data_IF_955025686409
#
_entry.id   IF_955025686409
#
_cell.length_a   1.000
_cell.length_b   1.000
_cell.length_c   1.000
_cell.angle_alpha   90.00
_cell.angle_beta   90.00
_cell.angle_gamma   90.00
#
_symmetry.space_group_name_H-M   'P 1'
#
loop_
_entity.id
_entity.type
_entity.pdbx_description
1 polymer ?
#
# COMPACT_ATOMS: atom_id res chain seq x y z
N UNK A 1 -0.24 -26.96 -4.62
CA UNK A 1 0.47 -27.10 -3.21
C UNK A 1 0.36 -25.83 -2.57
N UNK A 2 -0.11 -24.59 -1.93
CA UNK A 2 0.34 -23.92 -0.99
C UNK A 2 -0.21 -24.26 -0.13
N UNK A 3 0.99 -24.89 0.70
CA UNK A 3 0.88 -25.52 2.35
C UNK A 3 1.47 -23.59 3.35
N UNK A 4 0.12 -24.21 4.09
CA UNK A 4 0.16 -22.86 5.03
C UNK A 4 1.87 -22.82 5.49
N UNK A 5 2.08 -24.02 5.92
CA UNK A 5 3.61 -24.46 6.21
C UNK A 5 5.23 -23.61 5.57
N UNK A 6 4.90 -23.50 4.53
CA UNK A 6 5.80 -23.21 3.39
C UNK A 6 5.87 -21.57 3.63
N UNK A 7 6.95 -20.99 4.93
CA UNK A 7 7.05 -19.08 5.22
C UNK A 7 7.50 -18.80 3.95
N UNK A 8 8.49 -19.72 2.96
CA UNK A 8 8.96 -18.53 1.69
C UNK A 8 7.87 -17.98 1.24
N UNK A 9 6.79 -18.23 1.16
CA UNK A 9 5.57 -17.34 0.12
C UNK A 9 5.07 -16.44 1.49
N UNK A 10 5.33 -16.43 2.32
CA UNK A 10 5.26 -14.90 3.33
C UNK A 10 6.39 -13.45 2.65
N UNK A 11 7.60 -14.11 2.65
CA UNK A 11 8.13 -13.20 2.32
C UNK A 11 8.76 -13.59 0.53
N UNK A 12 7.42 -13.63 -0.41
CA UNK A 12 7.76 -13.85 -1.90
C UNK A 12 9.05 -14.60 -2.04
N UNK A 13 10.07 -15.09 -1.58
CA UNK A 13 10.84 -16.41 -1.62
C UNK A 13 10.74 -17.29 -2.67
N UNK A 14 9.95 -17.05 -3.74
CA UNK A 14 8.85 -18.25 -4.62
C UNK A 14 9.33 -17.80 -5.57
N UNK A 15 9.67 -18.94 -6.66
CA UNK A 15 9.94 -18.34 -8.24
C UNK A 15 8.78 -18.03 -8.80
N UNK A 16 8.61 -17.72 -10.07
CA UNK A 16 7.05 -17.49 -11.27
C UNK A 16 6.19 -18.70 -11.28
N UNK A 17 7.00 -19.77 -11.56
CA UNK A 17 6.56 -20.77 -11.44
C UNK A 17 6.06 -21.48 -10.89
N UNK A 18 6.37 -20.98 -9.32
CA UNK A 18 5.46 -21.81 -8.47
C UNK A 18 4.74 -20.77 -7.55
N UNK A 19 4.42 -20.02 -8.51
CA UNK A 19 3.18 -19.07 -7.87
C UNK A 19 2.08 -19.16 -9.66
N UNK A 20 2.81 -19.56 -10.70
CA UNK A 20 1.75 -19.49 -11.48
C UNK A 20 0.74 -20.51 -11.61
N UNK A 21 -0.41 -20.24 -11.78
CA UNK A 21 -1.57 -21.57 -11.90
C UNK A 21 -2.28 -22.10 -13.88
N UNK A 22 -1.83 -22.88 -14.05
CA UNK A 22 -2.55 -23.25 -15.54
C UNK A 22 -4.08 -22.21 -15.77
N UNK A 23 -4.98 -22.91 -14.61
CA UNK A 23 -6.23 -22.35 -14.77
C UNK A 23 -6.42 -21.35 -13.70
N UNK A 24 -7.61 -20.22 -13.70
CA UNK A 24 -7.86 -19.13 -12.79
C UNK A 24 -8.21 -19.80 -11.93
N UNK A 25 -8.97 -21.24 -11.52
CA UNK A 25 -9.93 -21.92 -10.36
C UNK A 25 -9.05 -22.37 -9.55
N UNK A 26 -7.80 -22.73 -10.11
CA UNK A 26 -6.74 -23.08 -9.19
C UNK A 26 -5.89 -22.09 -8.31
N UNK A 27 -6.08 -21.02 -8.47
CA UNK A 27 -5.23 -19.55 -8.20
C UNK A 27 -5.88 -19.20 -6.78
N UNK A 28 -5.42 -19.28 -5.44
CA UNK A 28 -6.24 -19.09 -4.46
C UNK A 28 -6.19 -17.86 -3.97
N UNK A 29 -7.43 -17.55 -3.68
CA UNK A 29 -7.86 -16.37 -3.10
C UNK A 29 -7.03 -15.70 -2.11
N UNK A 30 -5.81 -15.19 -2.29
CA UNK A 30 -5.32 -14.42 -1.61
C UNK A 30 -5.75 -13.67 -0.39
N UNK A 31 -6.63 -12.80 -1.17
CA UNK A 31 -7.55 -12.09 -0.27
C UNK A 31 -8.42 -12.58 0.36
N UNK A 32 -8.74 -13.79 0.60
CA UNK A 32 -9.44 -14.76 1.35
C UNK A 32 -8.77 -14.99 2.73
N UNK A 33 -7.53 -15.01 2.60
CA UNK A 33 -6.25 -15.52 3.61
C UNK A 33 -6.20 -14.83 4.11
N UNK A 34 -5.70 -13.67 3.35
CA UNK A 34 -5.15 -12.43 4.13
C UNK A 34 -6.15 -11.38 5.36
N UNK A 35 -7.34 -11.31 4.53
CA UNK A 35 -8.55 -10.57 4.89
C UNK A 35 -8.41 -10.67 6.59
N UNK A 36 -9.04 -12.18 6.71
CA UNK A 36 -9.08 -12.88 7.98
C UNK A 36 -7.38 -12.41 9.11
N UNK A 37 -6.21 -12.12 8.86
CA UNK A 37 -5.23 -11.90 9.50
C UNK A 37 -4.86 -10.52 10.11
N UNK A 38 -5.50 -9.47 8.40
CA UNK A 38 -5.39 -8.01 8.86
C UNK A 38 -7.06 -7.86 9.29
N UNK A 39 -7.52 -8.23 9.81
CA UNK A 39 -8.50 -8.02 10.79
C UNK A 39 -8.37 -8.99 12.42
N UNK A 40 -7.66 -9.84 12.66
CA UNK A 40 -7.47 -10.19 13.70
C UNK A 40 -5.77 -8.97 14.40
N UNK A 41 -5.25 -8.77 13.60
CA UNK A 41 -4.33 -8.35 13.94
C UNK A 41 -4.67 -6.66 14.63
N UNK A 42 -5.56 -6.10 13.18
CA UNK A 42 -6.49 -4.74 13.71
C UNK A 42 -7.19 -5.19 15.07
N UNK A 43 -7.99 -6.07 15.26
CA UNK A 43 -8.73 -6.41 16.57
C UNK A 43 -7.44 -5.81 17.62
N UNK A 44 -6.35 -6.98 17.75
CA UNK A 44 -5.71 -7.54 18.45
C UNK A 44 -4.96 -6.13 19.10
N UNK A 45 -4.68 -4.92 18.23
CA UNK A 45 -4.23 -3.78 18.31
C UNK A 45 -4.98 -2.87 18.93
N UNK A 46 -6.47 -2.87 19.32
CA UNK A 46 -7.57 -2.45 19.22
C UNK A 46 -7.17 -3.17 21.68
N UNK A 47 -7.26 -4.14 21.72
CA UNK A 47 -6.84 -4.76 22.69
C UNK A 47 -5.85 -4.14 23.59
N UNK A 48 -4.62 -4.07 22.71
CA UNK A 48 -3.09 -3.97 22.99
C UNK A 48 -3.26 -2.25 23.37
N UNK A 49 -3.86 -1.39 23.09
CA UNK A 49 -3.53 0.20 22.85
C UNK A 49 -4.53 0.80 24.07
N UNK A 50 -4.43 0.05 25.18
CA UNK A 50 -5.18 0.88 26.56
C UNK A 50 -5.08 2.13 26.93
N UNK A 51 -4.10 2.86 26.23
CA UNK A 51 -3.62 4.10 26.55
C UNK A 51 -4.55 5.27 25.31
N UNK A 52 -4.81 4.94 24.05
CA UNK A 52 -5.14 5.84 22.82
C UNK A 52 -6.42 5.52 22.28
N UNK A 53 -7.27 4.56 22.93
CA UNK A 53 -8.11 4.32 22.46
C UNK A 53 -9.58 4.72 21.93
N UNK A 54 -10.38 4.89 20.76
CA UNK A 54 -11.20 4.91 21.01
C UNK A 54 -11.92 4.87 19.87
N UNK A 55 -13.08 3.74 20.43
CA UNK A 55 -13.47 2.97 19.65
C UNK A 55 -14.55 3.86 18.17
N UNK A 56 -15.11 5.14 18.70
CA UNK A 56 -15.42 5.52 17.13
C UNK A 56 -15.22 6.10 16.21
N UNK A 57 -13.82 6.30 16.42
CA UNK A 57 -12.36 6.21 15.49
C UNK A 57 -12.43 4.97 14.90
N UNK A 58 -11.79 4.02 15.28
CA UNK A 58 -11.64 2.68 14.77
C UNK A 58 -12.86 2.45 14.01
N UNK A 59 -13.94 2.43 14.70
CA UNK A 59 -15.31 2.03 13.76
C UNK A 59 -15.72 2.74 12.65
N UNK A 60 -14.99 4.16 12.80
CA UNK A 60 -15.19 4.93 11.54
C UNK A 60 -13.98 3.92 10.14
N UNK A 61 -13.13 4.04 10.83
CA UNK A 61 -12.02 3.21 10.04
C UNK A 61 -12.08 2.07 9.12
N UNK A 62 -12.78 1.12 10.28
CA UNK A 62 -13.33 -0.56 9.92
C UNK A 62 -14.41 -0.26 9.03
N UNK A 63 -15.38 0.71 9.30
CA UNK A 63 -16.84 0.82 8.83
C UNK A 63 -16.63 1.65 6.99
N UNK A 64 -15.55 2.27 7.01
CA UNK A 64 -15.08 2.98 6.00
C UNK A 64 -14.19 1.99 5.39
N UNK A 65 -13.27 1.46 5.60
CA UNK A 65 -12.55 0.42 4.98
C UNK A 65 -13.66 -1.14 4.50
N UNK A 66 -14.59 -1.27 5.19
CA UNK A 66 -15.55 -2.51 4.50
C UNK A 66 -16.12 -1.55 3.39
N UNK A 67 -16.99 -0.28 3.38
CA UNK A 67 -17.50 0.57 2.47
C UNK A 67 -16.53 0.68 1.24
N UNK A 68 -15.67 0.99 1.48
CA UNK A 68 -14.03 0.70 0.33
C UNK A 68 -14.41 -0.87 -0.78
N UNK A 69 -14.05 -1.47 0.21
CA UNK A 69 -14.39 -3.29 -0.30
C UNK A 69 -15.91 -3.73 -1.00
N UNK A 70 -17.05 -2.66 -0.14
CA UNK A 70 -18.39 -3.44 -0.90
C UNK A 70 -18.92 -2.23 -2.40
N UNK A 71 -18.09 -1.34 -2.25
CA UNK A 71 -18.29 -0.57 -3.68
C UNK A 71 -17.33 -1.38 -4.81
N UNK A 72 -18.85 -2.14 -5.11
CA UNK A 72 -17.87 -3.15 -5.98
C UNK A 72 -17.14 -2.90 -7.49
N UNK A 73 -17.22 -1.73 -7.57
CA UNK A 73 -16.58 -1.14 -8.55
C UNK A 73 -15.08 0.05 -7.99
N UNK A 74 -14.84 0.00 -7.11
CA UNK A 74 -13.61 0.54 -6.40
C UNK A 74 -12.70 1.21 -7.76
N UNK A 75 -11.81 2.01 -7.84
CA UNK A 75 -11.58 2.67 -8.31
C UNK A 75 -9.90 1.60 -8.93
N UNK A 76 -9.88 0.53 -7.55
CA UNK A 76 -8.77 -0.46 -8.13
C UNK A 76 -9.21 -1.40 -9.15
N UNK A 77 -10.52 -2.16 -9.10
CA UNK A 77 -11.03 -2.38 -10.44
C UNK A 77 -11.46 -1.76 -11.69
N UNK A 78 -11.83 -0.84 -11.30
CA UNK A 78 -11.76 0.58 -12.65
C UNK A 78 -9.89 0.54 -12.94
N UNK A 79 -9.29 0.99 -12.37
CA UNK A 79 -7.97 0.49 -12.53
C UNK A 79 -7.01 -0.53 -13.05
N UNK A 80 -7.44 -1.64 -12.77
CA UNK A 80 -7.03 -3.19 -13.03
C UNK A 80 -7.37 -2.90 -15.00
N UNK A 81 -8.60 -2.82 -14.93
CA UNK A 81 -9.34 -2.80 -16.20
C UNK A 81 -9.10 -2.11 -17.03
N UNK A 82 -8.89 -0.64 -16.90
CA UNK A 82 -8.20 0.27 -17.73
C UNK A 82 -7.13 -0.29 -17.90
N UNK A 83 -6.11 -0.71 -17.26
CA UNK A 83 -4.43 -0.95 -17.55
C UNK A 83 -4.68 -1.75 -18.03
N UNK A 84 -5.14 -2.77 -18.11
CA UNK A 84 -5.22 -4.28 -19.17
C UNK A 84 -5.86 -3.53 -20.30
N UNK A 85 -6.73 -2.50 -21.14
CA UNK A 85 -6.84 -2.18 -22.34
C UNK A 85 -6.30 -1.71 -22.51
N UNK A 86 -5.76 -0.30 -22.05
CA UNK A 86 -4.20 0.38 -22.59
C UNK A 86 -3.20 0.00 -22.58
N UNK A 87 -3.05 -1.24 -21.95
CA UNK A 87 -1.87 -2.24 -22.18
C UNK A 87 -1.89 -2.75 -23.57
N UNK A 88 -2.76 -3.34 -23.78
CA UNK A 88 -3.42 -4.26 -25.16
C UNK A 88 -3.40 -3.31 -26.22
N UNK A 89 -3.71 -1.70 -26.02
CA UNK A 89 -3.59 -0.84 -27.09
C UNK A 89 -2.55 -0.12 -27.52
N UNK A 90 -1.31 0.12 -26.55
CA UNK A 90 -0.29 1.04 -26.95
C UNK A 90 1.11 0.13 -26.07
N UNK A 91 0.95 -1.21 -25.47
CA UNK A 91 2.59 -1.49 -24.94
C UNK A 91 3.48 -1.05 -26.45
N UNK A 92 4.77 -1.23 -25.87
CA UNK A 92 5.52 -1.20 -27.32
C UNK A 92 6.39 -1.98 -27.28
N UNK A 93 6.80 -3.39 -25.87
CA UNK A 93 7.27 -4.04 -25.86
C UNK A 93 6.96 -5.45 -25.69
N UNK A 94 6.71 -6.64 -25.62
CA UNK A 94 6.68 -7.95 -25.09
C UNK A 94 7.63 -8.39 -24.59
N UNK A 95 7.22 -8.56 -23.06
CA UNK A 95 8.22 -9.15 -21.80
C UNK A 95 7.69 -10.24 -21.75
N UNK A 96 8.88 -11.45 -21.39
CA UNK A 96 8.30 -12.67 -20.89
C UNK A 96 8.16 -12.52 -19.88
N UNK A 97 6.83 -13.30 -18.96
CA UNK A 97 6.31 -12.60 -17.74
C UNK A 97 7.32 -14.31 -16.92
N UNK A 98 7.96 -14.92 -17.68
CA UNK A 98 8.92 -15.90 -16.62
C UNK A 98 9.84 -15.40 -16.68
N UNK A 99 10.49 -13.96 -16.78
CA UNK A 99 11.94 -13.68 -16.79
C UNK A 99 11.82 -12.86 -15.31
N UNK A 100 12.25 -13.46 -14.38
CA UNK A 100 12.63 -12.78 -12.87
C UNK A 100 13.07 -11.32 -13.20
N UNK A 101 13.99 -11.23 -13.97
CA UNK A 101 14.33 -9.43 -14.17
C UNK A 101 13.31 -8.39 -14.27
N UNK A 102 11.93 -9.11 -15.21
CA UNK A 102 10.97 -8.44 -15.62
C UNK A 102 10.07 -8.03 -14.09
N UNK A 103 9.71 -9.25 -13.06
CA UNK A 103 9.54 -9.00 -11.93
C UNK A 103 10.07 -8.23 -10.95
N UNK A 104 11.41 -8.10 -10.98
CA UNK A 104 11.91 -7.46 -10.42
C UNK A 104 12.09 -5.28 -11.17
N UNK A 105 12.34 -5.54 -12.00
CA UNK A 105 11.59 -3.88 -12.68
C UNK A 105 10.68 -3.54 -11.92
N UNK A 106 9.25 -4.72 -11.91
CA UNK A 106 8.23 -4.49 -11.62
C UNK A 106 8.27 -3.87 -10.70
N UNK A 107 8.85 -4.30 -9.30
CA UNK A 107 8.63 -3.52 -8.48
C UNK A 107 9.13 -2.82 -8.37
N UNK A 108 10.39 -1.93 -8.41
CA UNK A 108 10.79 -0.92 -8.23
C UNK A 108 9.61 0.14 -8.93
N UNK A 109 9.54 -0.05 -10.47
CA UNK A 109 8.55 0.82 -11.12
C UNK A 109 7.01 0.71 -10.52
N UNK A 110 6.65 -0.19 -9.66
CA UNK A 110 5.56 0.00 -9.27
C UNK A 110 5.63 0.37 -8.02
N UNK A 111 7.12 0.58 -6.93
CA UNK A 111 6.94 1.34 -5.85
C UNK A 111 7.25 2.91 -6.73
N UNK A 112 7.80 3.18 -7.17
CA UNK A 112 7.78 4.16 -8.17
C UNK A 112 6.84 5.27 -7.96
N UNK A 113 5.57 4.70 -9.53
CA UNK A 113 4.59 5.04 -9.67
C UNK A 113 3.66 4.73 -8.40
N UNK A 114 3.78 4.18 -7.38
CA UNK A 114 3.12 4.74 -6.31
C UNK A 114 3.64 5.55 -5.38
N UNK A 115 4.63 6.17 -5.33
CA UNK A 115 5.42 7.25 -4.68
C UNK A 115 4.85 8.38 -5.29
N UNK A 116 4.88 8.59 -7.09
CA UNK A 116 4.19 9.62 -7.60
C UNK A 116 2.70 9.86 -7.40
N UNK A 117 2.00 8.69 -7.19
CA UNK A 117 0.41 9.48 -7.46
C UNK A 117 0.25 9.68 -5.71
N UNK A 118 0.95 8.77 -4.76
CA UNK A 118 0.64 9.53 -3.61
C UNK A 118 1.29 10.84 -2.90
N UNK A 119 2.70 11.19 -3.78
CA UNK A 119 2.55 12.86 -3.26
C UNK A 119 1.84 13.40 -4.18
N UNK A 120 1.50 13.28 -5.66
CA UNK A 120 0.26 13.66 -6.26
C UNK A 120 -1.31 13.87 -5.49
N UNK A 121 -1.88 12.95 -4.59
CA UNK A 121 -2.53 12.83 -3.50
C UNK A 121 -2.39 13.48 -2.21
N UNK A 122 -1.18 14.26 -1.77
CA UNK A 122 -0.97 14.60 -1.04
C UNK A 122 -0.42 16.43 -1.40
N UNK A 123 -0.28 17.00 -2.53
CA UNK A 123 0.33 18.11 -3.03
C UNK A 123 -0.66 18.49 -3.81
N UNK A 124 -1.46 17.94 -4.26
CA UNK A 124 -2.67 18.34 -5.28
C UNK A 124 -3.97 18.75 -4.77
N UNK A 125 -4.53 19.49 -4.27
CA UNK A 125 -6.31 19.51 -3.81
C UNK A 125 -6.90 18.93 -4.33
N UNK A 126 -7.00 18.62 -5.44
CA UNK A 126 -8.08 17.58 -5.89
C UNK A 126 -7.88 16.56 -5.50
N UNK A 127 -6.51 15.62 -5.81
CA UNK A 127 -6.08 14.67 -5.42
C UNK A 127 -6.18 14.32 -4.14
N UNK A 128 -5.83 15.43 -3.07
CA UNK A 128 -5.96 15.11 -1.37
C UNK A 128 -7.29 15.24 -0.80
N UNK A 129 -8.44 15.55 -2.02
CA UNK A 129 -10.18 15.29 -1.70
C UNK A 129 -10.40 14.10 -1.50
N UNK A 130 -9.65 13.31 -2.42
CA UNK A 130 -9.65 11.76 -2.18
C UNK A 130 -8.50 11.06 -1.28
N UNK A 131 -8.10 11.55 -0.81
CA UNK A 131 -7.18 11.21 0.26
C UNK A 131 -6.97 11.80 1.42
N UNK A 132 -7.91 12.43 2.47
CA UNK A 132 -7.38 13.57 3.06
C UNK A 132 -8.09 12.77 4.28
N UNK A 133 -9.18 11.55 3.80
CA UNK A 133 -10.00 10.49 4.69
C UNK A 133 -8.81 9.89 5.72
N UNK A 134 -8.28 9.10 4.82
CA UNK A 134 -6.91 8.45 5.16
C UNK A 134 -6.60 8.77 6.66
N UNK A 135 -6.33 10.30 5.82
CA UNK A 135 -5.38 10.79 7.50
C UNK A 135 -5.82 11.14 8.74
N UNK A 136 -7.45 11.65 8.47
CA UNK A 136 -8.54 12.13 9.10
C UNK A 136 -8.58 11.47 10.40
N UNK A 137 -8.00 10.28 10.92
CA UNK A 137 -7.84 9.55 11.79
C UNK A 137 -7.21 10.45 13.23
N UNK A 138 -7.58 10.53 14.27
CA UNK A 138 -6.97 11.26 15.38
C UNK A 138 -6.17 10.29 16.23
N UNK A 139 -6.02 9.18 16.08
CA UNK A 139 -5.19 7.99 16.21
C UNK A 139 -5.00 6.75 15.31
N UNK A 140 -3.12 6.29 15.76
CA UNK A 140 -2.25 5.76 14.64
C UNK A 140 -2.27 4.10 15.35
N UNK A 141 -2.90 3.46 14.50
CA UNK A 141 -2.99 1.81 14.81
C UNK A 141 -3.50 1.19 13.18
N UNK A 142 -3.51 -0.22 13.45
CA UNK A 142 -3.72 -0.70 11.92
C UNK A 142 -5.21 -0.89 11.41
N UNK A 143 -6.34 0.26 12.32
CA UNK A 143 -7.27 0.05 11.85
C UNK A 143 -6.98 1.89 10.58
N UNK A 144 -6.35 2.25 11.35
CA UNK A 144 -6.12 3.39 10.41
C UNK A 144 -5.85 3.24 8.81
N UNK A 145 -5.01 2.16 8.69
CA UNK A 145 -4.66 1.31 7.37
C UNK A 145 -6.49 1.48 6.37
N UNK A 146 -7.19 0.87 7.07
CA UNK A 146 -8.43 0.40 6.80
C UNK A 146 -9.66 2.03 6.47
N UNK A 147 -9.03 2.62 7.08
CA UNK A 147 -9.65 4.39 6.85
C UNK A 147 -9.76 4.53 5.56
N UNK A 148 -10.05 4.31 4.53
CA UNK A 148 -10.51 4.61 3.35
C UNK A 148 -11.40 5.02 2.47
N UNK A 149 -11.91 5.95 1.46
CA UNK A 149 -12.55 6.66 1.04
C UNK A 149 -13.33 5.81 0.04
N UNK A 150 -14.08 5.60 -0.59
CA UNK A 150 -14.41 4.80 -1.62
C UNK A 150 -14.04 4.86 -2.76
N UNK A 151 -13.48 6.09 -3.27
CA UNK A 151 -13.05 6.32 -4.59
C UNK A 151 -11.44 6.98 -4.16
N UNK A 152 -10.93 6.81 -3.11
CA UNK A 152 -9.38 6.74 -2.94
C UNK A 152 -8.57 6.17 -4.11
N UNK A 153 -8.71 5.54 -4.25
CA UNK A 153 -8.08 4.85 -5.75
C UNK A 153 -8.24 5.12 -6.86
N UNK A 154 -8.99 5.97 -7.47
CA UNK A 154 -8.99 6.56 -8.64
C UNK A 154 -8.57 8.10 -8.95
N UNK A 155 -7.35 8.18 -7.54
CA UNK A 155 -6.40 9.64 -7.44
C UNK A 155 -5.17 8.93 -7.94
N UNK A 156 -5.05 7.15 -7.88
CA UNK A 156 -3.57 6.83 -8.18
C UNK A 156 -3.60 6.24 -9.85
N UNK A 157 -4.76 6.34 -10.28
CA UNK A 157 -5.21 5.73 -11.77
C UNK A 157 -4.11 5.86 -12.81
N UNK A 158 -4.06 7.51 -13.23
CA UNK A 158 -3.04 7.70 -13.71
C UNK A 158 -2.17 7.43 -13.99
N UNK A 159 -1.81 6.97 -12.69
CA UNK A 159 -0.10 7.08 -12.36
C UNK A 159 0.07 5.57 -12.71
N UNK A 160 -0.69 4.44 -12.45
CA UNK A 160 -0.46 3.35 -12.38
C UNK A 160 -0.62 2.93 -14.48
N UNK A 161 -0.97 3.88 -15.32
CA UNK A 161 -1.18 3.82 -16.54
C UNK A 161 -0.04 4.08 -17.01
N UNK A 162 1.13 4.49 -16.29
CA UNK A 162 2.47 5.08 -17.32
C UNK A 162 3.13 3.95 -17.07
N UNK A 163 2.87 2.42 -16.67
CA UNK A 163 3.44 1.20 -16.75
C UNK A 163 2.86 0.26 -17.81
N UNK A 164 2.10 0.75 -18.96
CA UNK A 164 1.20 0.10 -19.63
C UNK A 164 1.81 -0.01 -20.69
N UNK A 165 2.93 0.85 -21.18
CA UNK A 165 4.12 1.12 -22.13
C UNK A 165 4.94 -0.10 -22.19
N UNK A 166 4.90 -0.56 -20.97
CA UNK A 166 6.42 -1.94 -20.37
C UNK A 166 5.52 -3.18 -19.74
N UNK A 167 4.95 -3.08 -19.31
CA UNK A 167 4.40 -4.06 -18.04
C UNK A 167 3.70 -4.62 -18.29
N UNK A 168 3.70 -6.01 -18.36
CA UNK A 168 2.12 -6.86 -18.46
C UNK A 168 1.49 -6.97 -17.44
N UNK A 169 0.24 -6.74 -17.38
CA UNK A 169 -0.90 -6.94 -16.53
C UNK A 169 -0.10 -7.61 -15.26
N UNK A 170 -0.11 -9.12 -16.03
CA UNK A 170 0.08 -10.16 -15.22
C UNK A 170 0.84 -10.79 -14.02
N UNK A 171 1.89 -9.22 -14.78
CA UNK A 171 3.31 -8.44 -13.40
C UNK A 171 2.79 -7.42 -12.67
N UNK A 172 2.03 -6.64 -13.13
CA UNK A 172 1.78 -5.15 -12.06
C UNK A 172 0.70 -5.83 -11.19
N UNK A 173 -0.21 -6.69 -11.51
CA UNK A 173 -1.67 -7.12 -10.92
C UNK A 173 -0.53 -7.54 -9.27
N UNK A 174 0.41 -8.17 -9.45
CA UNK A 174 0.29 -8.91 -8.37
C UNK A 174 1.65 -7.91 -7.33
N UNK A 175 2.14 -7.04 -8.03
CA UNK A 175 2.98 -6.04 -7.52
C UNK A 175 2.07 -5.14 -6.84
N UNK A 176 0.93 -4.54 -7.74
CA UNK A 176 -0.19 -3.68 -7.19
C UNK A 176 -0.60 -4.16 -5.62
N UNK A 177 -0.71 -5.49 -5.77
CA UNK A 177 -1.20 -6.39 -4.44
C UNK A 177 0.03 -6.17 -3.36
N UNK A 178 0.92 -6.45 -3.73
CA UNK A 178 2.29 -6.40 -2.96
C UNK A 178 1.99 -4.78 -2.14
N UNK A 179 2.33 -4.29 -2.73
CA UNK A 179 2.38 -2.39 -1.93
C UNK A 179 1.34 -2.46 -1.28
N UNK A 180 0.14 -2.36 -1.92
CA UNK A 180 -1.35 -2.42 -0.68
C UNK A 180 -1.07 -3.54 0.15
N UNK A 181 -0.22 -4.24 0.50
CA UNK A 181 0.06 -5.27 1.58
C UNK A 181 0.96 -4.89 2.43
N UNK A 182 1.91 -4.21 2.26
CA UNK A 182 3.13 -3.53 2.73
C UNK A 182 2.83 -2.70 3.55
N UNK A 183 2.01 -1.76 2.64
CA UNK A 183 1.12 -0.33 2.91
C UNK A 183 0.19 -0.74 4.52
N UNK A 184 -0.61 -2.09 4.87
CA UNK A 184 -1.06 -1.97 6.05
C UNK A 184 0.14 -2.52 6.76
N UNK A 185 1.03 -3.29 7.04
CA UNK A 185 2.20 -3.42 8.19
C UNK A 185 2.62 -2.41 8.41
N UNK A 186 2.43 -1.16 7.93
CA UNK A 186 3.09 0.52 8.38
C UNK A 186 2.22 1.26 8.99
N UNK A 187 1.10 0.46 9.44
CA UNK A 187 0.04 1.51 10.21
C UNK A 187 0.06 1.07 11.77
N UNK A 188 1.17 1.18 12.28
CA UNK A 188 1.20 0.96 13.46
C UNK A 188 2.11 1.91 14.78
N UNK A 189 1.94 2.14 16.13
CA UNK A 189 2.60 2.76 16.75
C UNK A 189 3.47 1.89 17.52
N UNK A 190 3.33 0.33 17.52
CA UNK A 190 4.28 -0.52 18.41
C UNK A 190 5.90 -0.58 18.08
N UNK A 191 6.13 -0.88 16.83
CA UNK A 191 6.88 -0.64 15.82
C UNK A 191 8.50 0.33 16.05
N UNK A 192 9.31 0.56 16.98
CA UNK A 192 9.87 1.71 16.64
C UNK A 192 11.17 1.67 16.15
N UNK A 193 11.42 2.85 15.42
CA UNK A 193 12.84 2.95 14.40
C UNK A 193 13.47 1.57 14.87
N UNK A 194 13.85 1.28 13.11
CA UNK A 194 14.42 0.11 13.28
C UNK A 194 16.15 0.06 12.66
N UNK A 195 16.39 1.28 12.66
CA UNK A 195 17.96 1.49 12.09
C UNK A 195 17.98 1.74 10.34
N UNK A 196 19.41 0.58 10.27
CA UNK A 196 19.70 1.02 8.92
C UNK A 196 18.60 0.12 7.81
N UNK A 197 17.49 -0.28 8.45
CA UNK A 197 16.53 -0.75 7.31
C UNK A 197 16.23 0.63 6.77
N UNK A 198 15.46 1.63 7.70
CA UNK A 198 15.11 2.94 7.40
C UNK A 198 15.78 3.37 6.00
N UNK A 199 17.06 2.89 5.82
CA UNK A 199 17.23 3.86 4.44
C UNK A 199 16.91 3.26 3.35
N UNK A 200 16.43 2.24 3.41
CA UNK A 200 15.69 1.59 2.39
C UNK A 200 14.45 1.21 1.90
N UNK A 201 14.09 0.71 3.10
CA UNK A 201 12.38 0.01 3.06
C UNK A 201 11.97 1.74 4.43
N UNK A 202 10.56 1.89 3.78
CA UNK A 202 9.33 2.56 4.75
C UNK A 202 9.44 1.59 5.59
N UNK A 203 9.09 2.02 6.73
CA UNK A 203 8.83 1.58 8.43
C UNK A 203 7.88 1.98 8.89
N UNK A 204 7.06 1.72 9.66
CA UNK A 204 6.41 2.50 10.77
C UNK A 204 6.74 3.56 11.60
N UNK A 205 7.43 3.35 11.51
CA UNK A 205 8.19 5.49 12.14
C UNK A 205 8.15 6.07 11.43
N UNK A 206 8.49 5.62 9.61
CA UNK A 206 8.59 6.75 8.63
C UNK A 206 6.94 7.18 7.93
N UNK A 207 6.15 5.99 8.13
CA UNK A 207 4.71 6.22 8.28
C UNK A 207 4.10 6.45 9.38
N UNK A 208 4.50 6.76 10.12
CA UNK A 208 3.80 7.69 11.72
C UNK A 208 3.98 8.98 11.46
N UNK A 209 5.19 9.35 10.66
CA UNK A 209 5.48 11.34 10.46
C UNK A 209 4.68 11.32 8.93
N UNK A 210 4.44 10.39 8.17
CA UNK A 210 3.85 10.95 6.92
C UNK A 210 2.07 11.09 7.07
N UNK A 211 1.87 10.50 8.58
CA UNK A 211 0.64 10.37 8.83
C UNK A 211 0.09 11.70 9.85
N UNK A 212 1.14 11.99 10.60
CA UNK A 212 1.97 13.42 11.40
C UNK A 212 1.33 14.77 10.67
N UNK A 213 0.57 15.72 11.52
CA UNK A 213 0.34 16.97 11.26
C UNK A 213 0.81 18.20 12.19
N UNK A 214 1.87 17.52 12.51
CA UNK A 214 2.84 18.51 12.77
C UNK A 214 3.53 19.33 12.02
N UNK A 215 3.87 20.54 11.60
CA UNK A 215 4.43 21.16 11.11
C UNK A 215 5.96 20.46 10.24
N UNK A 216 6.89 19.69 10.61
CA UNK A 216 7.55 18.82 10.33
C UNK A 216 7.15 18.04 9.30
N UNK A 217 5.76 17.31 9.35
CA UNK A 217 5.55 16.13 8.85
C UNK A 217 4.76 16.24 7.76
N UNK A 218 4.45 17.17 7.18
CA UNK A 218 3.60 18.09 6.53
C UNK A 218 4.04 17.92 5.31
N UNK A 219 3.79 16.72 4.26
CA UNK A 219 3.91 16.64 2.48
C UNK A 219 5.67 15.60 2.98
N UNK A 220 5.94 15.02 3.67
CA UNK A 220 6.86 14.03 3.63
C UNK A 220 6.61 12.46 3.98
N UNK A 221 7.84 11.45 3.33
CA UNK A 221 7.31 10.34 3.71
C UNK A 221 6.19 9.31 2.82
N UNK A 222 6.37 9.50 1.61
CA UNK A 222 5.28 9.61 0.45
C UNK A 222 5.66 7.56 -0.17
N UNK A 223 6.78 7.66 0.37
CA UNK A 223 6.88 5.81 0.09
C UNK A 223 6.23 5.11 0.28
N UNK A 224 6.25 3.61 -0.91
CA UNK A 224 5.26 2.68 -0.30
C UNK A 224 5.95 1.48 0.50
N UNK A 225 6.90 0.47 -0.39
CA UNK A 225 7.72 -0.05 0.42
C UNK A 225 9.19 0.33 0.26
N UNK A 226 9.54 1.28 0.05
CA UNK A 226 10.76 1.79 -0.59
C UNK A 226 10.69 3.36 -0.05
N UNK A 227 11.63 3.70 0.99
CA UNK A 227 11.81 5.12 1.47
C UNK A 227 13.03 5.64 0.35
N UNK A 228 13.74 4.97 -0.10
CA UNK A 228 14.43 5.89 -1.43
C UNK A 228 14.12 7.08 -2.43
N UNK A 229 12.79 6.35 -2.49
CA UNK A 229 12.31 7.62 -2.81
C UNK A 229 12.07 8.74 -2.59
N UNK A 230 11.57 9.10 -1.45
CA UNK A 230 11.52 10.21 -0.35
C UNK A 230 13.42 10.75 -0.70
N UNK A 231 13.98 10.08 0.00
CA UNK A 231 15.44 10.44 -0.10
C UNK A 231 15.80 11.19 -1.47
N UNK A 232 15.48 10.05 -2.62
CA UNK A 232 15.94 10.81 -3.78
C UNK A 232 15.17 12.32 -4.51
N UNK A 233 14.03 12.13 -3.82
CA UNK A 233 13.24 13.44 -4.26
C UNK A 233 13.10 14.67 -2.85
N UNK A 234 13.73 14.39 -1.74
CA UNK A 234 14.07 15.30 -0.90
C UNK A 234 12.62 16.04 0.07
N UNK A 235 11.78 14.48 0.07
CA UNK A 235 10.20 14.15 0.61
C UNK A 235 10.68 13.65 2.29
N UNK A 236 11.85 12.76 2.41
CA UNK A 236 12.03 12.31 3.52
C UNK A 236 12.31 13.33 4.96
N UNK A 237 11.52 12.84 6.02
CA UNK A 237 11.58 13.12 7.33
C UNK A 237 11.46 12.15 8.43
N UNK A 238 12.86 11.99 9.56
CA UNK A 238 12.62 11.07 10.17
C UNK A 238 11.70 11.31 11.47
N UNK A 239 11.17 10.62 12.17
CA UNK A 239 10.57 10.36 13.61
C UNK A 239 11.48 11.53 14.45
N UNK A 240 10.97 12.17 15.06
CA UNK A 240 11.49 13.19 16.28
C UNK A 240 11.37 12.15 17.57
N UNK A 241 12.38 11.69 18.23
CA UNK A 241 12.40 11.30 19.23
C UNK A 241 11.56 11.92 20.16
N UNK A 242 11.96 13.71 20.53
CA UNK A 242 11.55 14.90 21.38
C UNK A 242 10.47 15.43 20.74
N UNK A 243 9.32 15.03 19.88
CA UNK A 243 8.40 15.76 19.37
C UNK A 243 7.11 14.79 18.99
N UNK A 244 6.16 14.49 20.19
CA UNK A 244 5.08 13.69 19.88
C UNK A 244 4.40 14.08 18.65
N UNK A 245 3.96 13.60 17.42
CA UNK A 245 3.25 12.95 16.39
C UNK A 245 1.62 13.39 16.99
N UNK A 246 0.92 14.64 16.12
CA UNK A 246 0.01 14.55 16.34
C UNK A 246 -0.55 14.14 15.03
N UNK A 247 -1.95 13.72 15.18
CA UNK A 247 -2.72 13.07 13.98
C UNK A 247 -4.22 13.57 14.11
N UNK A 248 -4.76 13.40 12.58
CA UNK A 248 -6.28 14.05 12.71
C UNK A 248 -6.27 15.37 11.68
#
# INVERSE_FOLDING_TARGET
>A
DLHPDNLRYLFYAVTPAETTFANVEDIPDYQEIIAPWMLILTLVSLFCDRMNYAFNDSATSVISGSLYLLFKFSGSMISVYLYTIVYEAVHLVELDIYNPWIWVLCFFTQDLVYYLGHRAMHEWGIFWALHQMHHSSEYYNFSTAMRKGAFMELGTVGFNLLQCFFIPPQIFIPHRHLNFVAQFWLHNEYIPEIGPLEYIFCTPSNHRVHHGRNPYCIDRNYGGILIIWDRMFGTFAAERPDEKIVYG
#
